data_IF_019421738360
#
_entry.id   IF_019421738360
#
_cell.length_a   1.000
_cell.length_b   1.000
_cell.length_c   1.000
_cell.angle_alpha   90.00
_cell.angle_beta   90.00
_cell.angle_gamma   90.00
#
_symmetry.space_group_name_H-M   'P 1'
#
loop_
_entity.id
_entity.type
_entity.pdbx_description
1 polymer ?
#
# COMPACT_ATOMS: atom_id res chain seq x y z
N UNK A 1 -57.26 -15.88 15.56
CA UNK A 1 -56.20 -16.58 15.20
C UNK A 1 -54.24 -15.71 14.99
N UNK A 2 -53.60 -16.03 16.01
CA UNK A 2 -52.47 -15.28 16.45
C UNK A 2 -51.57 -16.03 15.23
N UNK A 3 -51.44 -14.88 14.30
CA UNK A 3 -50.03 -14.95 13.55
C UNK A 3 -48.60 -14.80 14.38
N UNK A 4 -48.24 -15.76 15.47
CA UNK A 4 -47.04 -15.89 15.57
C UNK A 4 -45.92 -16.22 14.69
N UNK A 5 -45.04 -14.48 14.47
CA UNK A 5 -43.96 -14.66 13.20
C UNK A 5 -42.95 -14.83 14.43
N UNK A 6 -42.89 -15.91 15.21
CA UNK A 6 -41.66 -16.32 15.46
C UNK A 6 -40.74 -16.20 14.63
N UNK A 7 -39.45 -16.22 14.36
CA UNK A 7 -38.33 -15.86 13.48
C UNK A 7 -37.91 -17.83 13.76
N UNK A 8 -37.87 -18.17 13.11
CA UNK A 8 -37.52 -19.98 13.32
C UNK A 8 -36.27 -19.98 13.77
N UNK A 9 -36.04 -20.68 14.58
CA UNK A 9 -34.88 -20.40 15.31
C UNK A 9 -33.90 -21.50 14.58
N UNK A 10 -32.62 -20.59 14.89
CA UNK A 10 -31.67 -20.77 14.13
C UNK A 10 -31.54 -20.30 12.77
N UNK A 11 -32.04 -19.42 12.04
CA UNK A 11 -31.98 -18.99 10.75
C UNK A 11 -30.92 -17.73 10.45
N UNK A 12 -29.65 -17.99 10.75
CA UNK A 12 -28.82 -17.16 10.73
C UNK A 12 -29.34 -15.97 9.60
N UNK A 13 -29.14 -14.73 9.64
CA UNK A 13 -29.37 -13.97 8.48
C UNK A 13 -27.93 -13.93 7.98
N UNK A 14 -27.67 -14.46 6.61
CA UNK A 14 -26.88 -14.32 5.60
C UNK A 14 -26.62 -13.02 4.58
N UNK A 15 -25.64 -11.97 5.09
CA UNK A 15 -25.78 -10.42 4.63
C UNK A 15 -24.61 -10.87 2.66
N UNK A 16 -24.77 -10.54 1.93
CA UNK A 16 -24.13 -11.08 0.84
C UNK A 16 -23.71 -10.10 0.16
N UNK A 17 -22.33 -9.55 0.01
CA UNK A 17 -21.43 -8.05 -0.39
C UNK A 17 -20.66 -8.75 -1.78
N UNK A 18 -20.94 -7.54 -2.72
CA UNK A 18 -20.30 -8.19 -3.98
C UNK A 18 -18.68 -7.62 -3.31
N UNK A 19 -17.97 -8.76 -4.06
CA UNK A 19 -16.43 -8.54 -4.36
C UNK A 19 -16.43 -7.79 -5.26
N UNK A 20 -15.84 -6.89 -5.91
CA UNK A 20 -15.56 -6.12 -7.03
C UNK A 20 -13.98 -6.14 -7.17
N UNK A 21 -13.53 -7.08 -7.84
CA UNK A 21 -12.56 -7.48 -8.77
C UNK A 21 -12.33 -8.70 -9.80
N UNK A 22 -11.47 -8.76 -9.88
CA UNK A 22 -11.34 -9.48 -11.18
C UNK A 22 -11.16 -10.93 -11.02
N UNK A 23 -11.74 -11.67 -11.68
CA UNK A 23 -11.66 -13.67 -11.83
C UNK A 23 -9.89 -13.82 -12.09
N UNK A 24 -9.47 -13.19 -12.45
CA UNK A 24 -8.16 -13.29 -12.67
C UNK A 24 -7.20 -13.29 -11.39
N UNK A 25 -7.80 -12.39 -10.76
CA UNK A 25 -7.39 -11.81 -9.51
C UNK A 25 -7.12 -13.48 -8.37
N UNK A 26 -8.56 -13.65 -8.12
CA UNK A 26 -9.29 -14.47 -7.70
C UNK A 26 -7.84 -15.65 -8.09
N UNK A 27 -8.33 -16.20 -9.38
CA UNK A 27 -7.27 -17.45 -10.06
C UNK A 27 -5.33 -17.04 -9.72
N UNK A 28 -5.25 -15.96 -9.31
CA UNK A 28 -3.75 -15.50 -9.41
C UNK A 28 -3.49 -16.10 -7.94
N UNK A 29 -4.48 -15.66 -6.82
CA UNK A 29 -4.43 -16.43 -5.29
C UNK A 29 -4.61 -17.41 -4.99
N UNK A 30 -5.32 -18.25 -5.86
CA UNK A 30 -6.11 -19.75 -5.60
C UNK A 30 -4.89 -20.34 -6.43
N UNK A 31 -4.12 -20.24 -7.23
CA UNK A 31 -2.50 -20.87 -7.73
C UNK A 31 -1.60 -20.77 -6.76
N UNK A 32 -1.49 -19.35 -5.99
CA UNK A 32 -0.06 -18.95 -5.60
C UNK A 32 -0.18 -19.95 -3.98
N UNK A 33 -1.87 -20.23 -3.62
CA UNK A 33 -2.19 -20.94 -2.55
C UNK A 33 -1.98 -22.32 -2.61
N UNK A 34 -2.28 -22.92 -4.06
CA UNK A 34 -1.96 -24.43 -4.51
C UNK A 34 -0.40 -24.60 -4.71
N UNK A 35 0.10 -23.64 -5.48
CA UNK A 35 1.73 -23.72 -5.54
C UNK A 35 2.54 -23.92 -3.95
N UNK A 36 1.83 -23.20 -3.22
CA UNK A 36 2.50 -23.32 -1.83
C UNK A 36 2.12 -24.35 -1.03
N UNK A 37 0.83 -24.84 -0.76
CA UNK A 37 0.52 -26.09 -0.66
C UNK A 37 1.55 -27.51 -1.10
N UNK A 38 1.38 -27.39 -2.46
CA UNK A 38 2.52 -28.45 -2.89
C UNK A 38 3.83 -28.75 -2.67
N UNK A 39 4.38 -27.22 -2.18
CA UNK A 39 5.85 -26.95 -1.71
C UNK A 39 6.10 -27.62 -0.87
N UNK A 40 5.00 -27.52 0.61
CA UNK A 40 4.92 -27.72 2.00
C UNK A 40 4.52 -29.15 2.05
N UNK A 41 3.87 -30.12 1.09
CA UNK A 41 3.25 -31.08 1.58
C UNK A 41 2.27 -31.50 1.93
N UNK A 42 1.34 -30.05 1.90
CA UNK A 42 0.54 -30.33 2.74
C UNK A 42 -0.90 -30.34 2.35
N UNK A 43 -1.71 -32.08 2.56
CA UNK A 43 -2.80 -32.02 1.39
C UNK A 43 -3.80 -31.88 2.11
N UNK A 44 -4.32 -31.32 3.55
CA UNK A 44 -5.09 -31.25 3.90
C UNK A 44 -6.05 -29.37 3.81
N UNK A 45 -6.58 -28.75 3.26
CA UNK A 45 -7.40 -27.40 3.99
C UNK A 45 -8.61 -28.39 4.07
N UNK A 46 -9.26 -27.44 5.22
CA UNK A 46 -10.77 -27.84 5.45
C UNK A 46 -11.71 -27.12 4.14
N UNK A 47 -11.01 -26.35 3.32
CA UNK A 47 -11.75 -25.36 2.20
C UNK A 47 -10.95 -25.32 0.82
N UNK A 48 -11.51 -25.39 0.28
CA UNK A 48 -10.94 -25.42 -1.62
C UNK A 48 -9.99 -24.07 -1.46
N UNK A 49 -8.61 -23.86 -2.23
CA UNK A 49 -7.87 -22.76 -2.26
C UNK A 49 -8.86 -21.35 -2.95
N UNK A 50 -9.84 -22.02 -3.74
CA UNK A 50 -10.17 -20.47 -4.16
C UNK A 50 -11.15 -20.22 -3.48
N UNK A 51 -12.58 -20.78 -2.50
CA UNK A 51 -13.18 -20.28 -1.50
C UNK A 51 -12.07 -19.10 -0.47
N UNK A 52 -11.25 -20.04 0.15
CA UNK A 52 -9.85 -19.30 0.60
C UNK A 52 -9.23 -17.99 0.23
N UNK A 53 -9.27 -17.98 -0.82
CA UNK A 53 -8.96 -16.83 -1.70
C UNK A 53 -10.00 -15.57 -1.56
N UNK A 54 -11.43 -16.07 -2.20
CA UNK A 54 -12.22 -15.00 -2.21
C UNK A 54 -12.37 -14.66 -0.73
N UNK A 55 -12.36 -15.59 0.81
CA UNK A 55 -12.58 -14.54 1.59
C UNK A 55 -11.54 -13.86 2.32
N UNK A 56 -10.08 -14.21 2.32
CA UNK A 56 -9.24 -13.10 2.20
C UNK A 56 -8.94 -11.69 1.24
N UNK A 57 -9.48 -11.92 -0.32
CA UNK A 57 -9.94 -10.91 -1.06
C UNK A 57 -11.12 -9.91 0.09
N UNK A 58 -12.08 -10.86 -0.10
CA UNK A 58 -13.09 -10.09 0.78
C UNK A 58 -12.88 -8.98 1.94
N UNK A 59 -11.91 -9.82 3.13
CA UNK A 59 -11.54 -9.60 3.91
C UNK A 59 -10.61 -8.51 4.25
N UNK A 60 -9.95 -8.13 2.73
CA UNK A 60 -8.76 -7.25 2.74
C UNK A 60 -9.78 -6.05 1.94
N UNK A 61 -10.35 -6.24 0.82
CA UNK A 61 -11.18 -5.31 0.16
C UNK A 61 -12.48 -4.30 1.07
N UNK A 62 -13.04 -5.15 1.79
CA UNK A 62 -14.40 -4.61 2.50
C UNK A 62 -13.86 -4.60 4.12
N UNK A 63 -13.12 -4.57 4.75
CA UNK A 63 -12.24 -4.67 6.16
C UNK A 63 -13.47 -5.07 7.18
N UNK A 64 -14.18 -6.23 6.37
CA UNK A 64 -14.96 -7.03 7.30
C UNK A 64 -14.31 -7.70 8.21
N UNK A 65 -15.30 -7.56 9.53
CA UNK A 65 -14.75 -8.37 10.88
C UNK A 65 -14.69 -9.58 10.51
N UNK A 66 -13.56 -10.40 11.17
CA UNK A 66 -12.94 -11.80 11.13
C UNK A 66 -14.15 -12.52 11.36
N UNK A 67 -14.58 -12.39 12.42
CA UNK A 67 -15.70 -12.92 13.15
C UNK A 67 -16.96 -13.36 12.33
N UNK A 68 -17.64 -12.40 12.07
CA UNK A 68 -18.83 -12.11 11.54
C UNK A 68 -18.21 -12.85 10.10
N UNK A 69 -17.37 -13.03 8.89
CA UNK A 69 -16.97 -13.34 8.21
C UNK A 69 -16.45 -14.63 8.49
N UNK A 70 -16.10 -15.33 9.16
CA UNK A 70 -15.74 -16.54 9.70
C UNK A 70 -17.47 -17.11 9.80
N UNK A 71 -18.28 -16.87 10.93
CA UNK A 71 -19.43 -17.59 11.27
C UNK A 71 -20.12 -17.71 10.14
N UNK A 72 -20.52 -16.87 9.03
CA UNK A 72 -20.95 -16.61 7.99
C UNK A 72 -20.69 -17.72 6.90
N UNK A 73 -19.65 -18.06 6.83
CA UNK A 73 -19.18 -19.10 6.36
C UNK A 73 -18.71 -20.52 6.80
N UNK A 74 -19.01 -20.66 8.18
CA UNK A 74 -18.89 -21.72 8.65
C UNK A 74 -17.14 -22.53 8.70
N UNK A 75 -16.29 -20.91 8.96
CA UNK A 75 -15.07 -21.29 9.36
C UNK A 75 -14.81 -20.73 10.90
N UNK A 76 -13.69 -21.83 11.66
CA UNK A 76 -13.28 -20.59 13.19
C UNK A 76 -12.52 -19.69 12.54
N UNK A 77 -12.70 -18.54 13.38
CA UNK A 77 -12.01 -17.52 13.59
C UNK A 77 -10.45 -17.02 13.08
N UNK A 78 -9.85 -18.43 13.92
CA UNK A 78 -8.86 -18.36 13.97
C UNK A 78 -7.67 -18.90 12.78
N UNK A 79 -8.86 -20.21 12.04
CA UNK A 79 -8.59 -20.62 11.03
C UNK A 79 -8.29 -19.53 9.91
N UNK A 80 -9.50 -18.64 9.87
CA UNK A 80 -9.36 -17.75 8.86
C UNK A 80 -8.40 -16.50 8.77
N UNK A 81 -7.97 -16.41 10.43
CA UNK A 81 -6.67 -15.35 10.54
C UNK A 81 -5.82 -15.92 10.10
N UNK A 82 -5.27 -17.00 10.29
CA UNK A 82 -4.55 -17.58 9.83
C UNK A 82 -4.13 -17.94 8.04
N UNK A 83 -5.23 -17.91 7.80
CA UNK A 83 -4.89 -17.95 5.79
C UNK A 83 -4.94 -17.00 5.53
N UNK A 84 -5.65 -15.75 6.12
CA UNK A 84 -5.34 -14.21 6.34
C UNK A 84 -3.83 -13.91 6.01
N UNK A 85 -2.92 -14.57 6.92
CA UNK A 85 -1.60 -14.01 7.43
C UNK A 85 -0.55 -14.44 6.35
N UNK A 86 -0.86 -16.21 6.34
CA UNK A 86 -0.31 -16.92 5.10
C UNK A 86 -0.32 -16.13 3.78
N UNK A 87 -2.04 -15.59 3.13
CA UNK A 87 -1.79 -15.17 1.88
C UNK A 87 -1.25 -13.95 1.96
N UNK A 88 -1.04 -13.10 2.65
CA UNK A 88 -0.25 -11.73 3.08
C UNK A 88 1.25 -12.06 3.16
N UNK A 89 1.75 -12.84 3.66
CA UNK A 89 3.32 -13.05 3.37
C UNK A 89 3.32 -13.56 2.09
N UNK A 90 2.41 -14.60 1.79
CA UNK A 90 3.32 -15.10 -0.05
C UNK A 90 2.77 -14.16 -0.80
N UNK A 91 1.68 -13.35 -1.07
CA UNK A 91 1.36 -12.11 -1.58
C UNK A 91 3.16 -10.99 -1.44
N UNK A 92 3.00 -10.66 -0.43
CA UNK A 92 4.62 -9.37 0.26
C UNK A 92 5.64 -10.42 -0.43
N UNK A 93 5.48 -11.54 -0.50
CA UNK A 93 7.44 -12.12 -1.03
C UNK A 93 7.06 -12.08 -2.64
N UNK A 94 6.24 -11.45 -3.31
CA UNK A 94 6.15 -11.25 -4.56
C UNK A 94 6.21 -9.97 -4.98
N UNK A 95 5.83 -8.81 -4.12
CA UNK A 95 6.25 -7.50 -4.07
C UNK A 95 7.65 -7.36 -4.50
N UNK A 96 7.60 -6.13 -5.61
CA UNK A 96 9.01 -5.63 -6.07
C UNK A 96 10.36 -5.57 -5.06
N UNK A 97 11.18 -5.14 -5.18
CA UNK A 97 12.49 -4.70 -4.55
C UNK A 97 12.55 -3.39 -5.23
N UNK A 98 12.74 -2.48 -4.90
CA UNK A 98 13.80 -1.41 -4.92
C UNK A 98 14.00 -1.55 -6.61
N UNK A 99 15.12 -2.05 -6.03
CA UNK A 99 16.64 -1.99 -7.55
C UNK A 99 15.94 -2.51 -8.71
N UNK A 100 15.26 -3.81 -8.09
CA UNK A 100 14.20 -4.50 -9.67
C UNK A 100 12.99 -3.60 -10.12
N UNK A 101 12.38 -2.88 -9.25
CA UNK A 101 10.87 -2.19 -9.70
C UNK A 101 12.08 -1.04 -10.65
N UNK A 102 12.94 -0.10 -10.05
CA UNK A 102 13.49 1.00 -11.01
C UNK A 102 14.28 0.26 -11.80
N UNK A 103 14.59 -0.70 -12.51
CA UNK A 103 15.50 -1.28 -13.53
C UNK A 103 14.24 -1.72 -14.48
N UNK A 104 13.21 -2.36 -13.85
CA UNK A 104 12.04 -2.81 -14.72
C UNK A 104 11.14 -1.20 -15.53
N UNK A 105 11.13 0.05 -14.85
CA UNK A 105 11.12 1.39 -15.41
C UNK A 105 12.29 1.89 -16.54
N UNK A 106 13.42 1.90 -16.16
CA UNK A 106 14.72 1.83 -17.35
C UNK A 106 14.67 1.18 -18.35
N UNK A 107 14.40 -0.39 -18.37
CA UNK A 107 14.80 -1.12 -18.99
C UNK A 107 13.33 -0.92 -20.27
N UNK A 108 12.23 -0.45 -19.98
CA UNK A 108 10.73 -0.08 -20.72
C UNK A 108 11.18 1.68 -21.30
N UNK A 109 12.39 2.06 -21.08
CA UNK A 109 12.56 3.52 -21.68
C UNK A 109 11.89 4.53 -20.95
N UNK A 110 11.24 4.39 -19.75
CA UNK A 110 11.25 4.93 -18.57
C UNK A 110 12.26 6.60 -18.24
N UNK A 111 11.92 7.62 -18.16
CA UNK A 111 13.27 8.52 -17.65
C UNK A 111 13.17 9.22 -16.17
N UNK A 112 12.14 9.15 -15.83
CA UNK A 112 11.00 9.40 -14.17
C UNK A 112 10.09 8.67 -13.36
N UNK A 113 10.28 8.67 -12.45
CA UNK A 113 9.67 8.29 -11.15
C UNK A 113 8.96 9.06 -10.06
N UNK A 114 7.51 9.00 -10.23
CA UNK A 114 7.05 9.62 -8.82
C UNK A 114 7.28 9.58 -7.78
N UNK A 115 7.72 9.73 -6.48
CA UNK A 115 8.16 9.83 -5.02
C UNK A 115 7.14 10.49 -4.52
N UNK A 116 6.52 9.87 -3.38
CA UNK A 116 5.37 10.69 -2.14
C UNK A 116 5.03 9.59 -1.25
N UNK A 117 5.16 10.48 -0.07
CA UNK A 117 4.78 9.82 1.48
C UNK A 117 3.34 9.91 1.53
N UNK A 118 2.66 8.66 2.11
CA UNK A 118 1.50 8.35 2.54
C UNK A 118 1.39 7.92 4.04
N UNK A 119 0.61 8.78 5.10
CA UNK A 119 0.10 7.80 6.23
C UNK A 119 -0.83 7.23 6.11
N UNK A 120 -0.99 6.30 6.82
CA UNK A 120 -1.95 4.88 6.85
C UNK A 120 -2.55 5.04 8.37
N UNK A 121 -3.97 5.65 8.94
CA UNK A 121 -3.96 5.59 9.91
C UNK A 121 -3.82 4.06 10.81
N UNK A 122 -3.59 4.56 12.14
CA UNK A 122 -3.45 3.39 12.69
C UNK A 122 -4.43 3.54 13.88
N UNK A 123 -4.74 2.53 15.16
CA UNK A 123 -5.39 2.90 16.09
C UNK A 123 -4.54 3.86 16.88
N UNK A 124 -4.82 4.71 18.36
CA UNK A 124 -4.29 5.45 18.98
C UNK A 124 -3.24 4.69 19.23
N UNK A 125 -1.85 5.11 19.72
CA UNK A 125 -0.62 4.21 20.52
C UNK A 125 -1.20 4.87 21.78
N UNK A 126 -0.51 3.75 22.74
CA UNK A 126 -0.45 4.56 23.94
C UNK A 126 1.42 4.88 24.76
N UNK A 127 1.62 5.28 25.47
CA UNK A 127 2.89 4.74 26.49
C UNK A 127 3.99 5.27 25.18
N UNK A 128 5.12 4.56 25.23
CA UNK A 128 6.19 5.26 24.12
C UNK A 128 5.77 5.08 22.72
N UNK A 129 4.67 4.00 22.52
CA UNK A 129 4.30 4.19 20.71
C UNK A 129 3.54 5.49 20.42
N UNK A 130 2.62 6.54 21.64
CA UNK A 130 1.60 7.27 21.65
C UNK A 130 2.35 8.58 20.51
N UNK A 131 3.91 9.14 20.76
CA UNK A 131 4.34 10.43 20.41
C UNK A 131 4.93 10.49 18.91
N UNK A 132 5.80 8.80 19.18
CA UNK A 132 6.62 8.92 17.54
C UNK A 132 5.32 7.94 16.80
N UNK A 133 4.46 7.77 16.62
CA UNK A 133 3.51 7.53 15.80
C UNK A 133 1.92 8.56 15.27
N UNK A 134 2.07 9.88 16.31
CA UNK A 134 1.42 10.98 16.21
C UNK A 134 1.99 11.83 14.99
N UNK A 135 1.14 11.79 14.16
CA UNK A 135 1.79 12.77 12.65
C UNK A 135 0.88 14.23 13.04
N UNK A 136 1.97 15.23 13.36
CA UNK A 136 1.25 16.57 13.35
C UNK A 136 1.07 17.37 12.33
N UNK A 137 0.95 16.89 11.00
CA UNK A 137 0.32 17.10 9.74
C UNK A 137 -0.85 16.57 9.42
N UNK A 138 -0.98 15.46 9.92
CA UNK A 138 -2.38 15.01 9.16
C UNK A 138 -3.15 15.08 10.52
N UNK A 139 -2.92 15.39 12.15
CA UNK A 139 -3.39 15.58 13.32
C UNK A 139 -3.95 14.00 13.43
N UNK A 140 -3.28 12.77 13.48
CA UNK A 140 -3.61 11.59 13.34
C UNK A 140 -2.55 10.44 14.10
N UNK A 141 -2.96 9.69 14.69
CA UNK A 141 -1.78 7.96 14.69
C UNK A 141 -1.83 7.55 13.12
N UNK A 142 -0.63 7.20 13.03
CA UNK A 142 -0.47 6.36 11.81
C UNK A 142 1.12 5.94 11.50
N UNK A 143 0.88 5.14 10.48
CA UNK A 143 2.25 4.49 9.92
C UNK A 143 2.75 5.48 8.72
N UNK A 144 3.83 6.13 8.64
CA UNK A 144 4.43 6.54 7.42
C UNK A 144 4.84 5.25 6.34
N UNK A 145 4.54 6.06 5.07
CA UNK A 145 5.15 4.85 3.78
C UNK A 145 5.39 5.72 2.57
N UNK A 146 6.93 5.87 2.02
CA UNK A 146 7.07 6.03 1.17
C UNK A 146 6.43 4.94 -0.38
N UNK A 147 6.07 5.77 -1.45
CA UNK A 147 5.63 4.89 -2.54
C UNK A 147 6.55 5.42 -3.57
N UNK A 148 6.98 4.92 -4.57
CA UNK A 148 7.46 5.44 -5.92
C UNK A 148 6.36 4.84 -7.06
N UNK A 149 6.26 5.53 -7.87
CA UNK A 149 5.01 5.13 -9.12
C UNK A 149 5.65 5.48 -10.45
N UNK A 150 5.17 5.28 -11.33
CA UNK A 150 5.61 5.13 -12.71
C UNK A 150 5.12 6.73 -13.27
N UNK A 151 5.45 7.00 -14.31
CA UNK A 151 4.53 8.38 -14.96
C UNK A 151 3.36 8.42 -14.88
N UNK A 152 2.70 7.42 -15.06
CA UNK A 152 1.26 7.17 -15.57
C UNK A 152 0.55 6.69 -13.68
N UNK A 153 1.32 6.90 -12.81
CA UNK A 153 0.65 6.49 -11.41
C UNK A 153 0.41 4.95 -10.75
N UNK A 154 1.24 4.36 -11.70
CA UNK A 154 0.96 2.60 -11.04
C UNK A 154 2.07 3.17 -9.99
N UNK A 155 1.83 2.54 -8.55
CA UNK A 155 2.76 2.21 -7.55
C UNK A 155 3.59 0.92 -8.52
N UNK A 156 4.96 1.04 -8.05
CA UNK A 156 6.02 0.19 -8.22
C UNK A 156 6.94 -0.20 -7.47
N UNK A 157 6.72 0.50 -6.26
CA UNK A 157 7.26 -0.16 -4.88
C UNK A 157 6.35 0.54 -3.38
N UNK A 158 6.79 -0.21 -2.57
CA UNK A 158 6.36 0.78 -1.27
C UNK A 158 7.45 -0.11 -0.17
N UNK A 159 7.65 1.60 0.78
CA UNK A 159 8.32 1.14 1.66
C UNK A 159 8.44 0.47 2.57
N UNK A 160 9.25 0.18 3.70
CA UNK A 160 8.96 -0.71 5.28
C UNK A 160 8.23 0.40 5.80
N UNK A 161 7.01 0.05 6.80
CA UNK A 161 6.83 1.21 7.54
C UNK A 161 7.86 1.92 8.78
N UNK A 162 6.85 3.65 8.73
CA UNK A 162 7.78 3.79 9.93
C UNK A 162 6.80 4.74 10.67
N UNK A 163 7.37 5.11 11.59
CA UNK A 163 6.58 6.22 12.89
C UNK A 163 5.96 7.03 12.12
N UNK A 164 4.32 7.50 12.69
CA UNK A 164 3.94 8.66 11.38
C UNK A 164 4.64 9.64 11.44
N UNK A 165 5.48 10.21 12.38
CA UNK A 165 5.68 11.39 12.51
C UNK A 165 7.37 11.59 11.63
N UNK A 166 7.58 10.33 10.53
CA UNK A 166 8.75 10.52 10.08
C UNK A 166 8.90 11.53 8.88
N UNK A 167 9.18 12.58 8.56
CA UNK A 167 9.48 13.29 7.59
C UNK A 167 10.04 12.28 5.85
N UNK A 168 9.42 12.39 4.81
CA UNK A 168 9.22 12.31 3.54
C UNK A 168 10.79 12.09 3.60
N UNK A 169 12.07 13.31 3.52
CA UNK A 169 13.22 13.19 3.27
C UNK A 169 14.02 12.15 4.06
N UNK A 170 13.71 12.24 5.31
CA UNK A 170 14.37 10.98 6.55
C UNK A 170 13.87 9.66 5.57
N UNK A 171 12.68 9.43 5.58
CA UNK A 171 12.06 8.15 4.73
C UNK A 171 13.20 7.54 3.69
N UNK A 172 13.10 8.79 2.94
CA UNK A 172 13.86 8.66 1.76
C UNK A 172 15.44 8.43 1.71
N UNK A 173 15.92 8.88 2.81
CA UNK A 173 17.50 8.65 2.87
C UNK A 173 17.63 7.21 3.83
N UNK A 174 16.63 7.19 4.63
CA UNK A 174 16.82 5.45 5.03
C UNK A 174 16.87 4.73 4.26
N UNK A 175 15.77 4.37 2.86
CA UNK A 175 15.78 3.93 2.05
C UNK A 175 17.08 4.14 0.63
N UNK A 176 17.78 5.05 0.92
CA UNK A 176 18.53 5.21 -0.37
C UNK A 176 18.25 5.36 -1.38
N UNK A 177 17.42 6.64 -1.59
CA UNK A 177 16.18 6.47 -2.86
C UNK A 177 17.39 7.10 -3.90
N UNK A 178 18.17 8.02 -3.65
CA UNK A 178 19.21 8.52 -4.66
C UNK A 178 19.44 7.74 -5.08
N UNK A 179 20.74 6.52 -4.09
CA UNK A 179 21.64 5.84 -4.67
C UNK A 179 20.88 5.03 -5.98
N UNK A 180 19.83 4.13 -5.41
CA UNK A 180 19.10 3.89 -6.34
C UNK A 180 18.70 4.28 -7.50
N UNK A 181 18.16 5.44 -7.47
CA UNK A 181 17.95 6.14 -8.28
C UNK A 181 19.29 6.21 -9.86
N UNK A 182 20.22 6.61 -8.76
CA UNK A 182 21.16 6.82 -9.66
C UNK A 182 21.96 5.99 -10.58
N UNK A 183 21.87 4.45 -9.66
CA UNK A 183 22.49 3.20 -10.18
C UNK A 183 21.44 2.77 -11.13
N UNK A 184 19.88 3.05 -11.58
CA UNK A 184 18.88 3.11 -12.95
C UNK A 184 18.88 4.10 -13.67
N UNK A 185 20.09 4.92 -14.05
CA UNK A 185 19.84 6.44 -14.59
C UNK A 185 18.85 6.37 -14.25
N UNK A 186 17.71 6.98 -13.62
CA UNK A 186 16.70 7.51 -13.47
C UNK A 186 16.45 8.84 -12.22
N UNK A 187 15.47 9.59 -13.35
CA UNK A 187 15.33 10.65 -12.16
C UNK A 187 13.84 10.46 -10.95
N UNK A 188 13.76 11.05 -10.59
CA UNK A 188 12.62 11.73 -9.67
C UNK A 188 11.95 12.75 -9.59
N UNK A 189 10.11 12.86 -9.66
CA UNK A 189 9.60 14.39 -9.05
C UNK A 189 9.53 13.65 -7.58
N UNK A 190 9.10 14.94 -6.89
CA UNK A 190 8.89 14.88 -5.38
C UNK A 190 8.20 16.42 -5.35
N UNK A 191 7.83 16.25 -3.97
CA UNK A 191 6.87 17.40 -3.41
C UNK A 191 8.24 17.85 -2.16
N UNK A 192 7.62 19.56 -1.99
CA UNK A 192 8.60 19.76 -0.94
C UNK A 192 8.88 18.97 0.49
N UNK A 193 8.32 17.93 0.81
CA UNK A 193 9.22 17.28 2.02
C UNK A 193 10.09 16.68 1.79
N UNK A 194 10.63 16.45 0.30
CA UNK A 194 12.17 15.70 -0.13
C UNK A 194 13.25 16.95 0.01
N UNK A 195 12.36 18.07 -0.42
CA UNK A 195 13.85 19.17 0.32
C UNK A 195 15.23 18.65 1.04
N UNK A 196 16.08 18.74 -0.16
CA UNK A 196 17.42 18.51 0.45
C UNK A 196 17.63 17.02 0.36
N UNK A 197 16.82 15.87 0.13
CA UNK A 197 17.35 14.73 0.07
C UNK A 197 18.33 14.47 -0.82
N UNK A 198 18.23 14.94 -1.91
CA UNK A 198 19.59 15.00 -2.86
C UNK A 198 20.07 16.24 -2.74
N UNK A 199 21.55 16.12 -2.89
CA UNK A 199 22.26 17.52 -2.35
C UNK A 199 23.63 17.48 -3.04
N UNK A 200 23.81 16.96 -4.47
CA UNK A 200 25.27 16.57 -5.35
C UNK A 200 25.75 17.78 -5.09
N UNK A 201 27.30 17.52 -5.39
CA UNK A 201 28.16 18.57 -5.98
C UNK A 201 28.02 19.56 -6.94
N UNK A 202 27.81 18.92 -7.77
CA UNK A 202 27.09 19.48 -9.09
C UNK A 202 25.79 19.29 -9.58
N UNK A 203 25.35 20.80 -9.75
CA UNK A 203 23.72 20.83 -10.15
C UNK A 203 22.98 19.72 -11.39
N UNK A 204 23.88 19.29 -12.31
CA UNK A 204 23.73 18.70 -13.09
C UNK A 204 23.53 17.34 -12.52
N UNK A 205 24.05 16.71 -11.45
CA UNK A 205 24.04 15.32 -11.29
C UNK A 205 22.63 15.24 -10.15
N UNK A 206 21.87 16.25 -10.14
CA UNK A 206 20.65 16.01 -9.02
C UNK A 206 19.48 15.17 -9.98
N UNK A 207 19.39 13.78 -9.08
CA UNK A 207 18.62 12.43 -9.24
C UNK A 207 16.62 13.29 -9.07
N UNK A 208 17.04 14.20 -7.76
CA UNK A 208 15.37 14.31 -7.14
C UNK A 208 15.72 15.70 -7.63
N UNK A 209 13.94 16.18 -8.35
CA UNK A 209 13.45 17.44 -8.53
C UNK A 209 12.08 17.49 -7.43
N UNK A 210 12.43 19.00 -7.26
CA UNK A 210 11.46 19.28 -5.91
C UNK A 210 11.01 20.92 -6.43
N UNK A 211 9.95 21.32 -5.92
CA UNK A 211 9.17 22.80 -6.37
C UNK A 211 10.45 23.55 -5.29
N UNK A 212 10.49 24.79 -5.78
CA UNK A 212 10.51 26.36 -5.09
C UNK A 212 10.08 26.33 -4.12
N UNK A 213 10.71 26.60 -2.66
CA UNK A 213 9.88 27.15 -1.55
C UNK A 213 9.98 28.49 -1.18
N UNK A 214 8.74 29.24 -1.12
CA UNK A 214 8.77 30.37 -0.73
C UNK A 214 9.28 30.76 1.00
N UNK A 215 9.90 31.55 1.05
CA UNK A 215 10.08 32.02 2.57
C UNK A 215 9.42 33.40 3.54
N UNK A 216 9.70 33.77 4.32
CA UNK A 216 8.94 34.81 4.85
C UNK A 216 9.24 36.23 4.17
N UNK A 217 10.94 35.89 4.07
CA UNK A 217 11.49 36.82 3.41
C UNK A 217 12.06 37.30 1.77
N UNK A 218 11.59 35.73 0.74
CA UNK A 218 11.70 35.55 -0.48
C UNK A 218 10.79 35.09 -1.20
N UNK A 219 10.13 35.50 -1.69
CA UNK A 219 8.65 35.44 -2.30
C UNK A 219 9.10 34.65 -3.38
N UNK A 220 7.99 33.67 -4.63
CA UNK A 220 8.91 32.89 -5.60
C UNK A 220 8.61 34.21 -6.63
N UNK A 221 9.32 34.27 -7.55
CA UNK A 221 9.17 34.81 -9.14
C UNK A 221 8.23 34.32 -9.64
N UNK A 222 7.77 34.82 -10.67
CA UNK A 222 6.52 34.20 -11.78
C UNK A 222 6.94 32.92 -12.41
N UNK A 223 8.77 32.52 -12.94
CA UNK A 223 9.36 32.11 -13.70
C UNK A 223 8.96 30.51 -12.29
N UNK A 224 9.55 30.69 -11.17
CA UNK A 224 9.74 29.72 -10.16
C UNK A 224 7.92 28.98 -9.94
N UNK A 225 7.10 30.11 -9.79
CA UNK A 225 5.44 29.21 -9.84
C UNK A 225 5.00 29.07 -10.62
N UNK A 226 5.68 28.88 -12.43
CA UNK A 226 5.37 28.68 -13.15
C UNK A 226 6.32 27.13 -13.40
N UNK A 227 7.13 26.83 -12.86
CA UNK A 227 8.16 25.68 -12.98
C UNK A 227 7.39 24.57 -11.73
N UNK A 228 6.87 25.30 -10.51
CA UNK A 228 6.29 24.34 -9.47
C UNK A 228 4.57 23.79 -9.87
N UNK A 229 4.21 24.73 -11.06
CA UNK A 229 2.78 24.57 -11.56
C UNK A 229 3.11 23.13 -12.61
N UNK A 230 4.54 23.22 -13.06
CA UNK A 230 4.45 22.26 -14.14
C UNK A 230 4.69 20.86 -13.48
N UNK A 231 5.72 20.89 -12.59
CA UNK A 231 6.08 19.77 -11.76
C UNK A 231 4.78 19.49 -10.91
N UNK A 232 4.04 20.65 -9.83
CA UNK A 232 3.12 19.58 -9.86
C UNK A 232 1.87 18.96 -10.82
N UNK A 233 1.63 19.26 -11.75
CA UNK A 233 1.23 18.55 -13.01
C UNK A 233 1.38 17.28 -13.15
N UNK A 234 2.66 17.34 -13.47
CA UNK A 234 3.87 16.09 -13.42
C UNK A 234 3.19 15.00 -12.17
N UNK A 235 3.22 15.45 -11.35
CA UNK A 235 3.09 14.28 -9.95
C UNK A 235 1.51 14.43 -9.88
N UNK A 236 0.81 14.72 -10.48
CA UNK A 236 -0.78 14.78 -10.19
C UNK A 236 -0.97 12.83 -10.66
N UNK A 237 -0.41 12.15 -11.17
CA UNK A 237 -0.76 10.58 -11.45
C UNK A 237 0.26 10.14 -9.92
N UNK A 238 0.86 10.52 -9.03
CA UNK A 238 1.11 9.78 -7.94
C UNK A 238 -0.67 9.70 -7.51
N UNK A 239 -1.21 10.57 -6.77
CA UNK A 239 -2.53 10.48 -6.05
C UNK A 239 -3.36 9.70 -6.96
N UNK A 240 -3.72 8.96 -8.09
CA UNK A 240 -4.44 7.84 -8.32
C UNK A 240 -3.94 6.56 -7.86
N UNK A 241 -2.27 6.36 -7.53
CA UNK A 241 -1.83 5.26 -7.42
C UNK A 241 -2.04 5.32 -5.78
N UNK A 242 -1.92 5.92 -5.25
CA UNK A 242 -2.50 6.15 -3.46
C UNK A 242 -4.32 5.70 -3.63
N UNK A 243 -4.96 6.36 -4.45
CA UNK A 243 -6.28 6.10 -4.05
C UNK A 243 -6.77 4.58 -4.64
N UNK A 244 -5.82 4.02 -5.85
CA UNK A 244 -6.16 2.55 -5.57
C UNK A 244 -5.50 1.72 -4.91
N UNK A 245 -4.50 2.16 -4.18
CA UNK A 245 -3.97 1.46 -2.87
C UNK A 245 -5.09 1.27 -1.87
N UNK A 246 -5.46 2.83 -1.47
CA UNK A 246 -6.36 3.05 -0.46
C UNK A 246 -8.05 2.38 -0.67
N UNK A 247 -8.46 2.43 -1.68
CA UNK A 247 -9.20 1.18 -2.11
C UNK A 247 -9.25 0.26 -1.41
N UNK A 248 -8.51 -0.47 -0.90
CA UNK A 248 -8.51 -1.31 -0.26
C UNK A 248 -9.40 -1.13 1.22
N UNK A 249 -10.17 -1.33 1.63
CA UNK A 249 -10.24 -0.94 2.83
C UNK A 249 -10.25 -1.11 3.96
N UNK A 250 -9.64 -2.06 3.87
CA UNK A 250 -8.62 -2.63 5.55
C UNK A 250 -7.32 -2.03 6.03
N UNK A 251 -6.87 -0.82 5.12
CA UNK A 251 -6.17 0.41 4.97
C UNK A 251 -6.37 1.71 5.75
N UNK A 252 -8.11 1.30 5.70
CA UNK A 252 -8.97 2.81 6.52
C UNK A 252 -8.50 2.72 7.87
N UNK A 253 -7.95 1.88 8.73
CA UNK A 253 -7.51 2.07 10.10
C UNK A 253 -6.88 0.38 10.62
N UNK A 254 -5.14 0.50 10.54
CA UNK A 254 -4.51 -0.34 10.85
C UNK A 254 -4.25 -0.80 11.81
N UNK A 255 -4.85 -2.33 12.75
CA UNK A 255 -4.74 -2.63 13.41
C UNK A 255 -3.86 -3.87 13.69
N UNK A 256 -2.76 -3.47 13.49
CA UNK A 256 -1.32 -4.50 13.53
C UNK A 256 -0.35 -3.85 13.94
N UNK A 257 1.24 -4.13 13.88
CA UNK A 257 2.34 -4.03 14.18
C UNK A 257 3.30 -3.01 12.81
N UNK A 258 3.92 -2.51 13.05
CA UNK A 258 4.34 -1.69 11.60
C UNK A 258 5.47 -3.34 10.63
N UNK A 259 5.54 -4.53 11.38
CA UNK A 259 6.28 -5.43 10.50
C UNK A 259 5.55 -5.83 9.40
N UNK A 260 4.08 -6.02 10.18
CA UNK A 260 2.46 -7.07 9.46
C UNK A 260 1.98 -6.13 8.81
N UNK A 261 2.44 -4.77 9.19
CA UNK A 261 1.78 -3.47 7.99
C UNK A 261 2.58 -2.95 6.88
N UNK A 262 3.56 -3.22 6.83
CA UNK A 262 4.91 -3.59 5.76
C UNK A 262 4.34 -4.88 4.79
N UNK A 263 4.67 -5.77 5.15
CA UNK A 263 3.93 -7.01 4.69
C UNK A 263 2.64 -6.68 3.89
N UNK A 264 1.52 -5.96 4.69
CA UNK A 264 0.08 -6.19 4.19
C UNK A 264 0.00 -4.97 2.91
N UNK A 265 1.18 -3.61 3.10
CA UNK A 265 0.85 -2.91 1.79
C UNK A 265 1.32 -3.67 0.92
N UNK A 266 2.75 -4.22 1.13
CA UNK A 266 3.29 -5.11 -0.22
C UNK A 266 2.68 -5.96 -0.75
N UNK A 267 2.01 -6.76 0.16
CA UNK A 267 0.63 -7.72 -0.42
C UNK A 267 0.11 -6.87 -1.62
N UNK A 268 -0.90 -5.91 -0.85
CA UNK A 268 -1.96 -4.50 -1.76
C UNK A 268 -0.81 -4.21 -2.68
N UNK A 269 0.13 -3.61 -3.00
CA UNK A 269 0.82 -3.77 -4.13
C UNK A 269 0.73 -4.63 -5.22
N UNK A 270 0.75 -5.71 -4.67
CA UNK A 270 0.64 -6.75 -5.62
C UNK A 270 -0.89 -6.90 -5.86
N UNK A 271 -1.46 -7.08 -5.91
CA UNK A 271 -3.13 -7.02 -5.51
C UNK A 271 -3.57 -5.89 -6.80
N UNK A 272 -3.12 -4.77 -6.01
CA UNK A 272 -3.56 -3.54 -7.03
C UNK A 272 -2.63 -3.43 -8.38
N UNK A 273 -1.85 -3.87 -8.54
CA UNK A 273 -0.95 -4.04 -9.88
C UNK A 273 -1.92 -5.09 -10.96
N UNK A 274 -2.02 -6.14 -10.08
CA UNK A 274 -2.92 -6.96 -10.54
C UNK A 274 -4.61 -6.69 -11.38
N UNK A 275 -5.25 -5.78 -10.42
CA UNK A 275 -6.27 -5.17 -10.78
C UNK A 275 -5.71 -3.82 -11.81
N UNK A 276 -4.86 -3.45 -11.75
CA UNK A 276 -4.66 -2.11 -12.73
C UNK A 276 -4.60 -2.51 -14.56
N UNK A 277 -3.71 -3.69 -14.18
CA UNK A 277 -3.46 -4.66 -15.54
C UNK A 277 -4.01 -4.96 -16.73
N UNK A 278 -5.51 -4.57 -16.15
CA UNK A 278 -6.58 -5.26 -17.29
C UNK A 278 -6.98 -4.67 -18.30
#
# INVERSE_FOLDING_TARGET
MTNTNEPAEGVSLVYQCRLDLSTSTIVYLRDLLRSRLKAIRSPFRSQPAGRIAVLVLAMLRHDQRLLDLAGGNGVPESTLRRWRDEMIDLLAAKAPRLDRALRKIAKRGGEVVLIDGTLIPTQRRTGKANRPNYSGKHHRHGLHFLALTDETGHIIWISAARPGRTHDATAARRDKIVEHLKAAGLGALADLGFLGVDKPENPDDQVIVTGYKATRHRKLTTGQKQANRILAAGRAPVEHGFAHLKAWRILTKLRTDPARATALLRALLVLTDLEASR
#
